data_IF_938250489302
#
_entry.id   IF_938250489302
#
_cell.length_a   1.000
_cell.length_b   1.000
_cell.length_c   1.000
_cell.angle_alpha   90.00
_cell.angle_beta   90.00
_cell.angle_gamma   90.00
#
_symmetry.space_group_name_H-M   'P 1'
#
loop_
_entity.id
_entity.type
_entity.pdbx_description
1 polymer ?
2 non-polymer ?
3 non-polymer ?
4 water ?
#
# COMPACT_ATOMS: atom_id res chain seq x y z
N UNK A 1 -10.43 -2.86 22.11
CA UNK A 1 -9.37 -3.90 22.01
C UNK A 1 -8.11 -3.33 21.38
N UNK A 2 -6.99 -4.01 21.60
CA UNK A 2 -5.72 -3.56 21.03
C UNK A 2 -5.35 -4.56 19.94
N UNK A 3 -4.62 -4.09 18.95
CA UNK A 3 -4.17 -4.96 17.87
C UNK A 3 -2.75 -4.60 17.50
N UNK A 4 -2.14 -5.42 16.65
CA UNK A 4 -0.79 -5.15 16.17
C UNK A 4 -0.97 -4.78 14.71
N UNK A 5 -0.78 -3.50 14.41
CA UNK A 5 -0.94 -2.99 13.05
C UNK A 5 0.41 -3.00 12.34
N UNK A 6 0.41 -3.48 11.10
CA UNK A 6 1.63 -3.50 10.29
C UNK A 6 1.34 -2.55 9.14
N UNK A 7 1.98 -1.38 9.18
CA UNK A 7 1.78 -0.35 8.16
C UNK A 7 2.72 -0.55 6.99
N UNK A 8 2.14 -0.57 5.79
CA UNK A 8 2.87 -0.81 4.55
C UNK A 8 2.77 0.35 3.59
N UNK A 9 3.90 1.03 3.39
CA UNK A 9 4.00 2.19 2.49
C UNK A 9 3.89 1.78 1.03
N UNK A 10 3.75 2.78 0.17
CA UNK A 10 3.63 2.56 -1.27
C UNK A 10 4.99 2.66 -1.96
N UNK A 11 5.04 2.39 -3.26
CA UNK A 11 6.31 2.45 -3.97
C UNK A 11 6.90 3.87 -3.90
N UNK A 12 8.23 3.94 -3.93
CA UNK A 12 8.97 5.21 -3.88
C UNK A 12 8.90 5.89 -2.52
N UNK A 13 8.21 5.25 -1.57
CA UNK A 13 8.08 5.81 -0.24
C UNK A 13 8.73 4.87 0.79
N UNK A 14 8.48 5.15 2.06
CA UNK A 14 9.06 4.34 3.12
C UNK A 14 8.23 4.45 4.39
N UNK A 15 8.67 3.77 5.43
CA UNK A 15 7.98 3.79 6.73
C UNK A 15 7.66 5.20 7.18
N UNK A 16 8.51 6.16 6.78
CA UNK A 16 8.35 7.56 7.18
C UNK A 16 6.99 8.18 6.87
N UNK A 17 6.27 7.65 5.88
CA UNK A 17 4.97 8.22 5.53
C UNK A 17 3.98 8.04 6.68
N UNK A 18 4.26 7.06 7.54
CA UNK A 18 3.40 6.76 8.68
C UNK A 18 3.84 7.46 9.97
N UNK A 19 4.75 8.42 9.87
CA UNK A 19 5.26 9.07 11.08
C UNK A 19 4.23 9.80 11.94
N UNK A 20 3.07 10.13 11.38
CA UNK A 20 2.03 10.79 12.15
C UNK A 20 1.04 9.77 12.70
N UNK A 21 0.70 8.78 11.88
CA UNK A 21 -0.27 7.76 12.30
C UNK A 21 0.27 6.78 13.34
N UNK A 22 1.53 6.37 13.21
CA UNK A 22 2.10 5.41 14.15
C UNK A 22 1.97 5.83 15.62
N UNK A 23 2.45 7.02 15.98
CA UNK A 23 2.33 7.39 17.40
C UNK A 23 0.88 7.54 17.87
N UNK A 24 -0.02 7.92 16.98
CA UNK A 24 -1.42 8.08 17.34
C UNK A 24 -2.03 6.72 17.66
N UNK A 25 -1.69 5.71 16.87
CA UNK A 25 -2.21 4.37 17.11
C UNK A 25 -1.64 3.83 18.43
N UNK A 26 -0.38 4.15 18.71
CA UNK A 26 0.25 3.69 19.95
C UNK A 26 -0.40 4.38 21.14
N UNK A 27 -0.85 5.61 20.94
CA UNK A 27 -1.51 6.38 22.00
C UNK A 27 -2.86 5.76 22.33
N UNK A 28 -3.34 4.89 21.45
CA UNK A 28 -4.61 4.20 21.67
C UNK A 28 -4.33 2.85 22.32
N UNK A 29 -3.05 2.52 22.48
CA UNK A 29 -2.66 1.27 23.10
C UNK A 29 -2.24 0.15 22.17
N UNK A 30 -2.20 0.43 20.87
CA UNK A 30 -1.83 -0.59 19.89
C UNK A 30 -0.33 -0.76 19.70
N UNK A 31 0.04 -1.90 19.15
CA UNK A 31 1.43 -2.19 18.82
C UNK A 31 1.48 -1.84 17.34
N UNK A 32 2.51 -1.12 16.92
CA UNK A 32 2.61 -0.73 15.52
C UNK A 32 3.98 -1.03 14.95
N UNK A 33 3.99 -1.60 13.76
CA UNK A 33 5.22 -1.90 13.05
C UNK A 33 5.11 -1.19 11.70
N UNK A 34 6.06 -0.30 11.42
CA UNK A 34 6.08 0.42 10.14
C UNK A 34 7.35 -0.02 9.45
N UNK A 35 7.20 -0.83 8.40
CA UNK A 35 8.34 -1.38 7.68
C UNK A 35 8.82 -0.58 6.47
N UNK A 36 10.09 -0.77 6.13
CA UNK A 36 10.65 -0.19 4.94
C UNK A 36 10.74 -1.41 4.03
N UNK A 37 10.07 -1.37 2.89
CA UNK A 37 10.12 -2.51 1.97
C UNK A 37 11.47 -2.48 1.26
N UNK A 38 11.73 -3.46 0.40
CA UNK A 38 13.02 -3.50 -0.30
C UNK A 38 13.30 -2.22 -1.07
N UNK A 39 14.54 -1.74 -0.98
CA UNK A 39 14.99 -0.55 -1.67
C UNK A 39 14.11 0.66 -1.39
N UNK A 40 13.51 0.69 -0.21
CA UNK A 40 12.63 1.78 0.18
C UNK A 40 13.07 2.38 1.51
N UNK A 41 12.75 3.66 1.71
CA UNK A 41 13.11 4.32 2.95
C UNK A 41 14.62 4.22 3.16
N UNK A 42 15.03 3.73 4.31
CA UNK A 42 16.46 3.58 4.58
C UNK A 42 16.95 2.16 4.35
N UNK A 43 16.20 1.36 3.60
CA UNK A 43 16.62 0.01 3.28
C UNK A 43 17.88 0.17 2.44
N UNK A 44 18.91 -0.66 2.69
CA UNK A 44 20.19 -0.60 1.98
C UNK A 44 20.22 -1.00 0.50
N UNK A 45 19.18 -1.69 0.03
CA UNK A 45 19.15 -2.11 -1.38
C UNK A 45 18.71 -0.99 -2.33
N UNK A 46 19.13 -1.10 -3.58
CA UNK A 46 18.74 -0.14 -4.61
C UNK A 46 17.72 -0.86 -5.47
N UNK A 47 16.79 -0.12 -6.07
CA UNK A 47 15.73 -0.74 -6.86
C UNK A 47 16.23 -1.66 -7.97
N UNK A 48 17.37 -1.36 -8.56
CA UNK A 48 17.90 -2.17 -9.64
C UNK A 48 18.23 -3.60 -9.18
N UNK A 49 18.27 -3.81 -7.87
CA UNK A 49 18.56 -5.14 -7.31
C UNK A 49 17.29 -5.95 -7.15
N UNK A 50 16.14 -5.30 -7.32
CA UNK A 50 14.85 -5.96 -7.14
C UNK A 50 14.19 -6.34 -8.47
N UNK A 51 13.78 -7.60 -8.60
CA UNK A 51 13.19 -8.04 -9.85
C UNK A 51 11.70 -8.30 -9.92
N UNK A 52 10.99 -8.16 -8.80
CA UNK A 52 9.55 -8.39 -8.80
C UNK A 52 8.90 -7.76 -7.59
N UNK A 53 7.57 -7.68 -7.62
CA UNK A 53 6.83 -7.10 -6.51
C UNK A 53 6.96 -8.04 -5.30
N UNK A 54 7.17 -9.33 -5.58
CA UNK A 54 7.34 -10.29 -4.49
C UNK A 54 8.66 -10.05 -3.77
N UNK A 55 9.72 -9.80 -4.55
CA UNK A 55 11.03 -9.53 -3.96
C UNK A 55 10.97 -8.22 -3.19
N UNK A 56 10.24 -7.26 -3.77
CA UNK A 56 10.06 -5.94 -3.18
C UNK A 56 9.40 -6.10 -1.81
N UNK A 57 8.54 -7.11 -1.68
CA UNK A 57 7.81 -7.38 -0.44
C UNK A 57 8.59 -8.17 0.61
N UNK A 58 9.84 -8.50 0.33
CA UNK A 58 10.64 -9.29 1.28
C UNK A 58 10.57 -8.87 2.75
N UNK A 59 10.77 -7.58 3.05
CA UNK A 59 10.71 -7.18 4.47
C UNK A 59 9.39 -7.53 5.16
N UNK A 60 8.29 -7.43 4.43
CA UNK A 60 6.98 -7.75 4.99
C UNK A 60 6.86 -9.26 5.24
N UNK A 61 7.29 -10.05 4.26
CA UNK A 61 7.22 -11.50 4.38
C UNK A 61 8.13 -11.98 5.52
N UNK A 62 9.31 -11.39 5.62
CA UNK A 62 10.26 -11.75 6.65
C UNK A 62 9.70 -11.43 8.03
N UNK A 63 9.03 -10.28 8.12
CA UNK A 63 8.43 -9.87 9.38
C UNK A 63 7.34 -10.85 9.81
N UNK A 64 6.44 -11.19 8.87
CA UNK A 64 5.37 -12.11 9.18
C UNK A 64 5.90 -13.47 9.60
N UNK A 65 6.97 -13.90 8.93
CA UNK A 65 7.59 -15.19 9.24
C UNK A 65 8.07 -15.21 10.68
N UNK A 66 8.53 -14.05 11.17
CA UNK A 66 9.04 -13.93 12.52
C UNK A 66 7.97 -13.90 13.62
N UNK A 67 6.70 -13.75 13.23
CA UNK A 67 5.62 -13.73 14.22
C UNK A 67 5.43 -15.12 14.83
N UNK A 68 5.46 -15.21 16.17
CA UNK A 68 5.28 -16.51 16.81
C UNK A 68 3.88 -17.06 16.51
N UNK A 69 3.71 -18.40 16.57
CA UNK A 69 2.41 -19.00 16.29
C UNK A 69 1.30 -18.36 17.13
N UNK A 70 0.14 -18.15 16.51
CA UNK A 70 -0.98 -17.59 17.23
C UNK A 70 -1.12 -16.08 17.17
N UNK A 71 -0.02 -15.39 16.91
CA UNK A 71 -0.06 -13.93 16.82
C UNK A 71 -0.54 -13.48 15.45
N UNK A 72 -1.59 -12.66 15.44
CA UNK A 72 -2.13 -12.15 14.17
C UNK A 72 -1.96 -10.64 14.14
N UNK A 73 -1.89 -10.10 12.92
CA UNK A 73 -1.73 -8.67 12.74
C UNK A 73 -2.76 -8.14 11.76
N UNK A 74 -2.96 -6.83 11.79
CA UNK A 74 -3.87 -6.18 10.87
C UNK A 74 -2.96 -5.40 9.91
N UNK A 75 -2.96 -5.79 8.65
CA UNK A 75 -2.13 -5.12 7.66
C UNK A 75 -2.83 -3.87 7.16
N UNK A 76 -2.07 -2.79 7.00
CA UNK A 76 -2.63 -1.54 6.52
C UNK A 76 -1.72 -1.10 5.37
N UNK A 77 -2.26 -1.11 4.15
CA UNK A 77 -1.45 -0.73 3.00
C UNK A 77 -1.99 0.49 2.27
N UNK A 78 -1.09 1.40 1.91
CA UNK A 78 -1.49 2.61 1.18
C UNK A 78 -1.10 2.53 -0.28
N UNK A 79 -1.95 3.09 -1.13
CA UNK A 79 -1.69 3.15 -2.57
C UNK A 79 -1.34 1.79 -3.17
N UNK A 80 -0.07 1.57 -3.51
CA UNK A 80 0.31 0.29 -4.09
C UNK A 80 0.50 -0.82 -3.07
N UNK A 81 0.43 -0.46 -1.79
CA UNK A 81 0.60 -1.42 -0.72
C UNK A 81 -0.36 -2.60 -0.77
N UNK A 82 -1.50 -2.41 -1.42
CA UNK A 82 -2.47 -3.49 -1.53
C UNK A 82 -1.88 -4.72 -2.18
N UNK A 83 -0.92 -4.51 -3.09
CA UNK A 83 -0.26 -5.62 -3.76
C UNK A 83 0.64 -6.38 -2.80
N UNK A 84 1.28 -5.66 -1.89
CA UNK A 84 2.14 -6.31 -0.91
C UNK A 84 1.26 -7.14 0.02
N UNK A 85 0.06 -6.63 0.30
CA UNK A 85 -0.88 -7.34 1.16
C UNK A 85 -1.31 -8.66 0.51
N UNK A 86 -1.64 -8.61 -0.77
CA UNK A 86 -2.08 -9.81 -1.50
C UNK A 86 -0.96 -10.85 -1.49
N UNK A 87 0.26 -10.40 -1.77
CA UNK A 87 1.42 -11.29 -1.78
C UNK A 87 1.62 -11.91 -0.40
N UNK A 88 1.57 -11.07 0.63
CA UNK A 88 1.74 -11.55 2.01
C UNK A 88 0.65 -12.53 2.43
N UNK A 89 -0.58 -12.25 2.03
CA UNK A 89 -1.72 -13.10 2.40
C UNK A 89 -1.67 -14.50 1.80
N UNK A 90 -1.00 -14.64 0.66
CA UNK A 90 -0.89 -15.95 0.02
C UNK A 90 0.20 -16.80 0.64
N UNK A 91 0.92 -16.23 1.59
CA UNK A 91 1.98 -16.96 2.25
C UNK A 91 1.72 -17.09 3.76
N UNK A 92 1.04 -16.11 4.32
CA UNK A 92 0.77 -16.10 5.76
C UNK A 92 -0.67 -15.73 6.11
N UNK A 93 -1.64 -16.24 5.37
CA UNK A 93 -3.03 -15.92 5.64
C UNK A 93 -3.46 -16.13 7.08
N UNK A 94 -2.92 -17.17 7.73
CA UNK A 94 -3.31 -17.47 9.12
C UNK A 94 -2.83 -16.43 10.13
N UNK A 95 -1.87 -15.60 9.74
CA UNK A 95 -1.33 -14.58 10.63
C UNK A 95 -1.97 -13.21 10.41
N UNK A 96 -2.94 -13.14 9.50
CA UNK A 96 -3.61 -11.89 9.17
C UNK A 96 -5.05 -11.84 9.69
N UNK A 97 -5.29 -10.97 10.66
CA UNK A 97 -6.64 -10.83 11.22
C UNK A 97 -7.52 -10.12 10.20
N UNK A 98 -6.93 -9.18 9.48
CA UNK A 98 -7.64 -8.41 8.47
C UNK A 98 -6.66 -7.52 7.72
N UNK A 99 -7.09 -7.03 6.57
CA UNK A 99 -6.25 -6.15 5.76
C UNK A 99 -7.04 -4.88 5.47
N UNK A 100 -6.42 -3.74 5.76
CA UNK A 100 -7.06 -2.45 5.52
C UNK A 100 -6.37 -1.80 4.34
N UNK A 101 -7.17 -1.38 3.37
CA UNK A 101 -6.66 -0.73 2.16
C UNK A 101 -6.90 0.77 2.34
N UNK A 102 -5.82 1.54 2.19
CA UNK A 102 -5.81 3.00 2.38
C UNK A 102 -5.57 3.66 1.03
N UNK A 103 -6.64 4.13 0.37
CA UNK A 103 -6.55 4.71 -0.98
C UNK A 103 -5.59 3.79 -1.72
N UNK A 104 -5.86 2.50 -1.61
CA UNK A 104 -4.99 1.47 -2.18
C UNK A 104 -5.56 0.61 -3.30
N UNK A 105 -4.65 0.05 -4.09
CA UNK A 105 -5.05 -0.85 -5.16
C UNK A 105 -5.64 -2.06 -4.42
N UNK A 106 -6.64 -2.67 -5.03
CA UNK A 106 -7.31 -3.83 -4.44
C UNK A 106 -7.28 -4.98 -5.43
N UNK A 107 -6.21 -5.79 -5.40
CA UNK A 107 -6.10 -6.93 -6.30
C UNK A 107 -7.23 -7.92 -6.07
N UNK A 108 -7.51 -8.77 -7.05
CA UNK A 108 -8.55 -9.77 -6.87
C UNK A 108 -7.97 -11.14 -7.18
N UNK A 109 -8.85 -12.14 -7.32
CA UNK A 109 -8.39 -13.50 -7.60
C UNK A 109 -8.88 -14.01 -8.94
N UNK A 110 -9.78 -13.26 -9.58
CA UNK A 110 -10.32 -13.66 -10.87
C UNK A 110 -9.47 -13.20 -12.06
N UNK A 111 -8.72 -12.12 -11.88
CA UNK A 111 -7.88 -11.59 -12.95
C UNK A 111 -6.40 -11.63 -12.58
N UNK A 112 -5.54 -11.38 -13.57
CA UNK A 112 -4.11 -11.38 -13.35
C UNK A 112 -3.74 -10.35 -12.29
N UNK A 113 -2.61 -10.55 -11.61
CA UNK A 113 -2.16 -9.62 -10.57
C UNK A 113 -1.99 -8.16 -11.00
N UNK A 114 -1.76 -7.93 -12.29
CA UNK A 114 -1.57 -6.55 -12.75
C UNK A 114 -2.88 -5.87 -13.14
N UNK A 115 -3.97 -6.63 -13.08
CA UNK A 115 -5.30 -6.14 -13.46
C UNK A 115 -5.68 -4.72 -13.00
N UNK A 116 -5.64 -4.46 -11.69
CA UNK A 116 -6.02 -3.15 -11.20
C UNK A 116 -4.97 -2.08 -11.50
N UNK A 117 -3.73 -2.49 -11.67
CA UNK A 117 -2.67 -1.55 -12.00
C UNK A 117 -2.87 -1.10 -13.44
N UNK A 118 -3.25 -2.04 -14.31
CA UNK A 118 -3.49 -1.72 -15.71
C UNK A 118 -4.64 -0.72 -15.78
N UNK A 119 -5.67 -0.95 -14.97
CA UNK A 119 -6.83 -0.07 -14.95
C UNK A 119 -6.42 1.30 -14.43
N UNK A 120 -5.56 1.33 -13.42
CA UNK A 120 -5.11 2.59 -12.86
C UNK A 120 -4.43 3.44 -13.93
N UNK A 121 -3.59 2.80 -14.74
CA UNK A 121 -2.86 3.51 -15.79
C UNK A 121 -3.82 4.09 -16.84
N UNK A 122 -4.98 3.47 -17.00
CA UNK A 122 -5.97 3.96 -17.95
C UNK A 122 -6.65 5.20 -17.40
N UNK A 123 -6.99 5.16 -16.12
CA UNK A 123 -7.66 6.27 -15.45
C UNK A 123 -6.73 7.46 -15.19
N UNK A 124 -5.48 7.18 -14.84
CA UNK A 124 -4.52 8.23 -14.57
C UNK A 124 -3.26 7.98 -15.42
N UNK A 125 -3.33 8.34 -16.72
CA UNK A 125 -2.22 8.15 -17.65
C UNK A 125 -1.08 9.17 -17.60
N UNK A 126 -1.35 10.38 -17.16
CA UNK A 126 -0.34 11.43 -17.11
C UNK A 126 0.28 11.63 -15.73
N UNK A 127 1.52 11.17 -15.57
CA UNK A 127 2.21 11.30 -14.30
C UNK A 127 3.08 12.56 -14.21
N UNK A 128 2.74 13.52 -15.06
CA UNK A 128 3.40 14.81 -15.10
C UNK A 128 4.93 14.79 -15.24
N UNK A 129 5.63 15.34 -14.25
CA UNK A 129 7.09 15.40 -14.31
C UNK A 129 7.84 14.17 -13.81
N UNK A 130 7.12 13.07 -13.63
CA UNK A 130 7.74 11.82 -13.20
C UNK A 130 8.70 11.35 -14.28
N UNK A 131 9.87 10.84 -13.86
CA UNK A 131 10.86 10.36 -14.81
C UNK A 131 10.92 8.84 -14.80
N UNK A 132 11.35 8.27 -15.92
CA UNK A 132 11.42 6.82 -16.06
C UNK A 132 12.77 6.34 -16.53
N UNK A 133 13.07 5.08 -16.21
CA UNK A 133 14.31 4.45 -16.64
C UNK A 133 14.08 2.95 -16.70
N UNK A 134 15.04 2.24 -17.30
CA UNK A 134 14.91 0.81 -17.40
C UNK A 134 16.16 0.11 -16.89
N UNK A 135 15.96 -1.06 -16.31
CA UNK A 135 17.07 -1.87 -15.84
C UNK A 135 16.66 -3.31 -16.05
N UNK A 136 17.65 -4.20 -16.07
CA UNK A 136 17.38 -5.60 -16.29
C UNK A 136 17.67 -6.43 -15.05
N UNK A 137 16.75 -7.31 -14.71
CA UNK A 137 16.91 -8.19 -13.56
C UNK A 137 16.24 -9.52 -13.84
N UNK A 138 17.00 -10.60 -13.69
CA UNK A 138 16.52 -11.94 -13.94
C UNK A 138 15.95 -12.06 -15.36
N UNK A 139 16.68 -11.49 -16.31
CA UNK A 139 16.28 -11.56 -17.71
C UNK A 139 15.09 -10.73 -18.16
N UNK A 140 14.56 -9.90 -17.27
CA UNK A 140 13.42 -9.08 -17.63
C UNK A 140 13.74 -7.59 -17.57
N UNK A 141 13.17 -6.84 -18.51
CA UNK A 141 13.38 -5.40 -18.53
C UNK A 141 12.31 -4.81 -17.62
N UNK A 142 12.74 -4.09 -16.60
CA UNK A 142 11.81 -3.48 -15.65
C UNK A 142 11.85 -1.96 -15.80
N UNK A 143 10.68 -1.35 -15.71
CA UNK A 143 10.57 0.10 -15.82
C UNK A 143 10.59 0.70 -14.43
N UNK A 144 11.62 1.50 -14.16
CA UNK A 144 11.74 2.15 -12.88
C UNK A 144 11.22 3.57 -13.03
N UNK A 145 10.91 4.24 -11.93
CA UNK A 145 10.40 5.59 -12.01
C UNK A 145 10.75 6.39 -10.77
N UNK A 146 10.80 7.71 -10.92
CA UNK A 146 11.06 8.59 -9.80
C UNK A 146 9.93 9.61 -9.87
N UNK A 147 9.06 9.60 -8.87
CA UNK A 147 7.93 10.50 -8.82
C UNK A 147 8.33 11.95 -8.99
N UNK A 148 7.66 12.64 -9.91
CA UNK A 148 7.97 14.04 -10.15
C UNK A 148 7.55 14.90 -8.98
N UNK A 149 8.30 15.97 -8.71
CA UNK A 149 7.96 16.85 -7.60
C UNK A 149 6.63 17.57 -7.80
N UNK A 150 6.30 17.88 -9.05
CA UNK A 150 5.03 18.56 -9.32
C UNK A 150 3.89 17.56 -9.10
N UNK A 151 4.10 16.32 -9.52
CA UNK A 151 3.09 15.28 -9.31
C UNK A 151 2.86 15.11 -7.81
N UNK A 152 3.96 15.09 -7.05
CA UNK A 152 3.86 14.94 -5.60
C UNK A 152 3.05 16.08 -4.98
N UNK A 153 3.39 17.29 -5.40
CA UNK A 153 2.74 18.49 -4.87
C UNK A 153 1.25 18.63 -5.22
N UNK A 154 0.91 18.37 -6.48
CA UNK A 154 -0.47 18.54 -6.92
C UNK A 154 -1.41 17.35 -6.80
N UNK A 155 -0.89 16.13 -6.93
CA UNK A 155 -1.77 14.96 -6.89
C UNK A 155 -1.68 14.03 -5.69
N UNK A 156 -0.50 13.92 -5.09
CA UNK A 156 -0.32 13.02 -3.96
C UNK A 156 -0.44 13.72 -2.61
N UNK A 157 0.27 14.83 -2.44
CA UNK A 157 0.23 15.58 -1.19
C UNK A 157 -0.53 16.88 -1.37
N UNK A 158 -1.60 16.81 -2.15
CA UNK A 158 -2.44 17.96 -2.46
C UNK A 158 -2.73 18.93 -1.31
N UNK A 159 -3.13 18.41 -0.15
CA UNK A 159 -3.45 19.27 0.99
C UNK A 159 -2.47 19.20 2.15
N UNK A 160 -1.38 18.47 1.96
CA UNK A 160 -0.37 18.35 3.02
C UNK A 160 0.39 19.67 3.13
N UNK A 161 0.84 19.99 4.33
CA UNK A 161 1.57 21.23 4.51
C UNK A 161 2.94 21.20 3.83
N UNK A 162 3.61 22.36 3.72
CA UNK A 162 4.93 22.40 3.09
C UNK A 162 5.99 21.54 3.77
N UNK A 163 5.83 21.32 5.07
CA UNK A 163 6.79 20.52 5.82
C UNK A 163 6.68 19.03 5.53
N UNK A 164 5.48 18.57 5.20
CA UNK A 164 5.27 17.16 4.90
C UNK A 164 5.69 16.97 3.46
N UNK A 165 5.33 17.93 2.61
CA UNK A 165 5.70 17.87 1.21
C UNK A 165 7.22 17.85 1.10
N UNK A 166 7.90 18.62 1.94
CA UNK A 166 9.35 18.67 1.90
C UNK A 166 9.94 17.30 2.18
N UNK A 167 9.39 16.59 3.18
CA UNK A 167 9.88 15.25 3.49
C UNK A 167 9.77 14.33 2.26
N UNK A 168 8.70 14.49 1.50
CA UNK A 168 8.50 13.68 0.31
C UNK A 168 9.58 13.97 -0.73
N UNK A 169 9.90 15.24 -0.93
CA UNK A 169 10.93 15.60 -1.90
C UNK A 169 12.29 15.08 -1.46
N UNK A 170 12.53 15.09 -0.15
CA UNK A 170 13.80 14.64 0.39
C UNK A 170 13.94 13.13 0.45
N UNK A 171 12.86 12.45 0.81
CA UNK A 171 12.89 11.00 1.00
C UNK A 171 12.39 10.05 -0.09
N UNK A 172 11.54 10.51 -1.00
CA UNK A 172 11.07 9.59 -2.04
C UNK A 172 12.24 9.13 -2.90
N UNK A 173 12.27 7.84 -3.21
CA UNK A 173 13.34 7.23 -3.99
C UNK A 173 12.85 6.59 -5.27
N UNK A 174 13.78 6.17 -6.12
CA UNK A 174 13.44 5.50 -7.36
C UNK A 174 12.76 4.20 -6.96
N UNK A 175 11.75 3.79 -7.72
CA UNK A 175 11.04 2.56 -7.42
C UNK A 175 10.48 1.98 -8.70
N UNK A 176 9.56 1.03 -8.56
CA UNK A 176 8.94 0.41 -9.73
C UNK A 176 7.61 -0.23 -9.39
N UNK A 177 6.74 -0.31 -10.40
CA UNK A 177 5.43 -0.93 -10.26
C UNK A 177 5.55 -2.41 -10.66
N UNK A 178 6.65 -2.75 -11.33
CA UNK A 178 6.88 -4.12 -11.78
C UNK A 178 5.65 -4.60 -12.53
N UNK A 179 5.02 -3.69 -13.25
CA UNK A 179 3.79 -4.00 -13.98
C UNK A 179 3.86 -5.22 -14.91
N UNK A 180 4.91 -5.30 -15.72
CA UNK A 180 5.05 -6.41 -16.64
C UNK A 180 5.36 -7.72 -15.94
N UNK A 181 5.93 -7.64 -14.73
CA UNK A 181 6.25 -8.82 -13.95
C UNK A 181 4.95 -9.33 -13.32
N UNK A 182 4.15 -8.39 -12.80
CA UNK A 182 2.88 -8.75 -12.18
C UNK A 182 1.97 -9.42 -13.21
N UNK A 183 2.04 -8.94 -14.44
CA UNK A 183 1.22 -9.47 -15.52
C UNK A 183 1.44 -10.96 -15.77
N UNK A 184 2.64 -11.44 -15.52
CA UNK A 184 2.97 -12.85 -15.73
C UNK A 184 3.02 -13.66 -14.44
N UNK A 185 2.75 -13.01 -13.32
CA UNK A 185 2.77 -13.67 -12.03
C UNK A 185 1.54 -14.55 -11.81
N UNK A 186 1.69 -15.68 -11.11
CA UNK A 186 0.53 -16.53 -10.87
C UNK A 186 -0.52 -15.69 -10.15
N UNK A 187 -1.80 -16.00 -10.39
CA UNK A 187 -2.89 -15.26 -9.77
C UNK A 187 -2.88 -15.40 -8.25
N UNK A 188 -3.41 -14.39 -7.56
CA UNK A 188 -3.48 -14.48 -6.12
C UNK A 188 -4.54 -15.55 -5.85
N UNK A 189 -4.35 -16.34 -4.80
CA UNK A 189 -5.27 -17.43 -4.52
C UNK A 189 -6.51 -17.09 -3.73
N UNK A 190 -7.58 -17.87 -3.93
CA UNK A 190 -8.81 -17.66 -3.22
C UNK A 190 -8.68 -18.18 -1.80
N UNK A 191 -7.86 -19.23 -1.62
CA UNK A 191 -7.66 -19.82 -0.30
C UNK A 191 -6.84 -18.93 0.62
N UNK A 192 -5.88 -18.22 0.06
CA UNK A 192 -5.04 -17.34 0.86
C UNK A 192 -5.60 -15.93 0.88
N UNK A 193 -5.14 -15.10 -0.05
CA UNK A 193 -5.60 -13.73 -0.15
C UNK A 193 -7.13 -13.61 -0.18
N UNK A 194 -7.76 -14.48 -0.96
CA UNK A 194 -9.21 -14.44 -1.06
C UNK A 194 -9.95 -14.59 0.26
N UNK A 195 -9.38 -15.34 1.20
CA UNK A 195 -10.01 -15.60 2.49
C UNK A 195 -9.95 -14.48 3.53
N UNK A 196 -8.97 -13.60 3.43
CA UNK A 196 -8.85 -12.55 4.44
C UNK A 196 -9.91 -11.47 4.37
N UNK A 197 -10.23 -10.91 5.54
CA UNK A 197 -11.21 -9.84 5.64
C UNK A 197 -10.56 -8.60 5.06
N UNK A 198 -11.28 -7.88 4.21
CA UNK A 198 -10.75 -6.70 3.56
C UNK A 198 -11.58 -5.45 3.80
N UNK A 199 -10.95 -4.44 4.38
CA UNK A 199 -11.60 -3.16 4.69
C UNK A 199 -11.04 -2.12 3.74
N UNK A 200 -11.91 -1.49 2.96
CA UNK A 200 -11.49 -0.50 1.99
C UNK A 200 -11.77 0.93 2.46
N UNK A 201 -10.71 1.70 2.65
CA UNK A 201 -10.81 3.09 3.11
C UNK A 201 -10.39 4.03 1.99
N UNK A 202 -11.16 5.08 1.75
CA UNK A 202 -10.81 6.01 0.69
C UNK A 202 -11.51 7.35 0.83
N UNK A 203 -11.08 8.31 0.02
CA UNK A 203 -11.71 9.62 -0.02
C UNK A 203 -11.93 9.94 -1.49
N UNK A 204 -13.06 10.58 -1.81
CA UNK A 204 -13.34 10.92 -3.20
C UNK A 204 -12.59 12.18 -3.61
N UNK A 205 -11.73 12.67 -2.72
CA UNK A 205 -10.94 13.87 -2.99
C UNK A 205 -9.50 13.49 -3.34
N UNK A 206 -9.28 12.20 -3.56
CA UNK A 206 -7.96 11.69 -3.90
C UNK A 206 -7.72 12.15 -5.34
N UNK A 207 -6.63 12.89 -5.56
CA UNK A 207 -6.29 13.44 -6.88
C UNK A 207 -5.47 12.54 -7.81
N UNK A 208 -5.20 11.30 -7.38
CA UNK A 208 -4.47 10.38 -8.24
C UNK A 208 -5.28 9.09 -8.39
N UNK A 209 -5.74 8.54 -7.26
CA UNK A 209 -6.58 7.35 -7.30
C UNK A 209 -7.98 7.97 -7.32
N UNK A 210 -8.37 8.42 -8.52
CA UNK A 210 -9.64 9.08 -8.73
C UNK A 210 -10.87 8.26 -8.39
N UNK A 211 -11.99 8.92 -8.09
CA UNK A 211 -13.23 8.24 -7.74
C UNK A 211 -13.59 7.13 -8.74
N UNK A 212 -13.43 7.42 -10.02
CA UNK A 212 -13.74 6.43 -11.05
C UNK A 212 -12.98 5.14 -10.80
N UNK A 213 -11.71 5.27 -10.44
CA UNK A 213 -10.87 4.10 -10.19
C UNK A 213 -11.24 3.37 -8.90
N UNK A 214 -11.33 4.11 -7.80
CA UNK A 214 -11.65 3.48 -6.52
C UNK A 214 -13.04 2.86 -6.49
N UNK A 215 -14.02 3.53 -7.09
CA UNK A 215 -15.38 2.98 -7.12
C UNK A 215 -15.41 1.76 -8.03
N UNK A 216 -14.57 1.78 -9.06
CA UNK A 216 -14.45 0.67 -9.99
C UNK A 216 -13.89 -0.54 -9.23
N UNK A 217 -12.90 -0.30 -8.38
CA UNK A 217 -12.28 -1.37 -7.59
C UNK A 217 -13.27 -1.99 -6.62
N UNK A 218 -14.05 -1.15 -5.96
CA UNK A 218 -15.04 -1.61 -4.99
C UNK A 218 -16.09 -2.50 -5.66
N UNK A 219 -16.48 -2.16 -6.88
CA UNK A 219 -17.47 -2.95 -7.59
C UNK A 219 -16.85 -4.24 -8.12
N UNK A 220 -15.59 -4.15 -8.53
CA UNK A 220 -14.88 -5.31 -9.06
C UNK A 220 -14.65 -6.44 -8.05
N UNK A 221 -14.29 -6.06 -6.83
CA UNK A 221 -13.99 -7.04 -5.79
C UNK A 221 -14.57 -6.47 -4.48
N UNK A 222 -15.79 -6.87 -4.17
CA UNK A 222 -16.50 -6.39 -3.00
C UNK A 222 -15.77 -6.52 -1.66
N UNK A 223 -15.46 -5.38 -1.02
CA UNK A 223 -14.76 -5.40 0.27
C UNK A 223 -15.75 -5.86 1.34
N UNK A 224 -15.23 -6.33 2.47
CA UNK A 224 -16.09 -6.76 3.56
C UNK A 224 -16.71 -5.54 4.24
N UNK A 225 -15.97 -4.43 4.19
CA UNK A 225 -16.42 -3.18 4.77
C UNK A 225 -15.77 -2.03 4.03
N UNK A 226 -16.51 -0.95 3.85
CA UNK A 226 -15.99 0.23 3.17
C UNK A 226 -16.15 1.47 4.04
N UNK A 227 -15.07 2.23 4.20
CA UNK A 227 -15.11 3.48 4.97
C UNK A 227 -14.73 4.61 4.03
N UNK A 228 -15.58 5.62 3.95
CA UNK A 228 -15.30 6.76 3.11
C UNK A 228 -14.99 7.93 4.03
N UNK A 229 -13.78 8.47 3.90
CA UNK A 229 -13.35 9.60 4.70
C UNK A 229 -13.63 10.88 3.92
N UNK A 230 -14.34 11.81 4.56
CA UNK A 230 -14.67 13.07 3.88
C UNK A 230 -13.48 14.01 3.90
N UNK A 231 -13.18 14.61 2.73
CA UNK A 231 -12.06 15.53 2.64
C UNK A 231 -10.72 14.85 2.54
N UNK A 232 -9.67 15.57 2.92
CA UNK A 232 -8.32 15.02 2.87
C UNK A 232 -7.83 14.86 1.44
N UNK A 233 -6.78 14.07 1.27
CA UNK A 233 -6.21 13.81 -0.05
C UNK A 233 -5.70 12.38 -0.12
N UNK A 234 -4.86 12.09 -1.12
CA UNK A 234 -4.33 10.73 -1.29
C UNK A 234 -3.59 10.23 -0.05
N UNK A 235 -2.92 11.13 0.66
CA UNK A 235 -2.19 10.74 1.85
C UNK A 235 -3.02 11.00 3.11
N UNK A 236 -4.07 10.22 3.27
CA UNK A 236 -4.95 10.37 4.42
C UNK A 236 -4.24 10.17 5.74
N UNK A 237 -3.16 9.38 5.76
CA UNK A 237 -2.46 9.16 7.02
C UNK A 237 -1.74 10.44 7.47
N UNK A 238 -1.73 11.45 6.61
CA UNK A 238 -1.12 12.74 6.93
C UNK A 238 -2.17 13.83 7.08
N UNK A 239 -3.18 13.82 6.21
CA UNK A 239 -4.22 14.84 6.22
C UNK A 239 -5.47 14.54 7.04
N UNK A 240 -5.69 13.26 7.37
CA UNK A 240 -6.83 12.83 8.16
C UNK A 240 -6.36 11.74 9.10
N UNK A 241 -5.20 11.97 9.71
CA UNK A 241 -4.60 11.00 10.61
C UNK A 241 -5.55 10.51 11.70
N UNK A 242 -6.24 11.46 12.35
CA UNK A 242 -7.17 11.13 13.42
C UNK A 242 -8.30 10.23 12.91
N UNK A 243 -8.88 10.60 11.78
CA UNK A 243 -9.97 9.81 11.19
C UNK A 243 -9.50 8.40 10.87
N UNK A 244 -8.29 8.28 10.34
CA UNK A 244 -7.76 6.96 10.01
C UNK A 244 -7.57 6.13 11.28
N UNK A 245 -7.08 6.76 12.34
CA UNK A 245 -6.88 6.04 13.59
C UNK A 245 -8.21 5.56 14.16
N UNK A 246 -9.24 6.40 14.06
CA UNK A 246 -10.56 6.02 14.56
C UNK A 246 -11.08 4.80 13.81
N UNK A 247 -10.90 4.80 12.50
CA UNK A 247 -11.34 3.68 11.67
C UNK A 247 -10.57 2.42 12.04
N UNK A 248 -9.26 2.54 12.17
CA UNK A 248 -8.44 1.39 12.53
C UNK A 248 -8.82 0.83 13.89
N UNK A 249 -9.21 1.70 14.82
CA UNK A 249 -9.62 1.24 16.14
C UNK A 249 -10.88 0.38 15.98
N UNK A 250 -11.82 0.83 15.16
CA UNK A 250 -13.03 0.06 14.95
C UNK A 250 -12.73 -1.28 14.30
N UNK A 251 -11.75 -1.30 13.39
CA UNK A 251 -11.37 -2.53 12.73
C UNK A 251 -10.77 -3.49 13.77
N UNK A 252 -9.96 -2.95 14.67
CA UNK A 252 -9.34 -3.75 15.73
C UNK A 252 -10.42 -4.34 16.63
N UNK A 253 -11.51 -3.59 16.81
CA UNK A 253 -12.61 -4.04 17.66
C UNK A 253 -13.58 -4.98 16.93
N UNK A 254 -13.39 -5.12 15.63
CA UNK A 254 -14.26 -5.96 14.81
C UNK A 254 -13.65 -7.28 14.37
N UNK A 255 -12.38 -7.25 13.98
CA UNK A 255 -11.70 -8.44 13.50
C UNK A 255 -10.49 -8.82 14.35
N UNK A 256 -10.31 -10.12 14.56
CA UNK A 256 -9.17 -10.61 15.35
C UNK A 256 -8.78 -12.01 14.89
#
# INVERSE_FOLDING_TARGET
AFAHFVLIHTICHGAWIWHKLKPLLEALGHKVTALDLAASGVDPRQIEEIGSFDEYSEPLLTFLEALPPGEKVILVGESCGGLNIAIAADKYCEKIAAAVFHNSVLPDTEHCPSYVVDKLMEVFPDWKDTTYFTYTKDGKEITGLKLGFTLLRENLYTLCGPEEYELAKMLTRKGSLFQNILAKRPFFTKEGYGSIKKIYVWTDQDEIFLPEFQLWQIENYKPDKVYKVEGGDHKLQLTKTKEIAEILQEVADTYN
#
